data_IF_579730768846
#
_entry.id   IF_579730768846
#
_cell.length_a   1.000
_cell.length_b   1.000
_cell.length_c   1.000
_cell.angle_alpha   90.00
_cell.angle_beta   90.00
_cell.angle_gamma   90.00
#
_symmetry.space_group_name_H-M   'P 1'
#
loop_
_entity.id
_entity.type
_entity.pdbx_description
1 polymer ?
#
# COMPACT_ATOMS: atom_id res chain seq x y z
N UNK A 1 19.60 5.86 0.50
CA UNK A 1 18.01 5.49 -0.36
C UNK A 1 16.98 4.62 -0.03
N UNK A 2 15.98 5.44 0.69
CA UNK A 2 15.00 4.31 0.99
C UNK A 2 14.08 3.93 -0.15
N UNK A 3 13.92 2.41 0.15
CA UNK A 3 13.39 1.71 -0.84
C UNK A 3 11.87 2.26 -1.20
N UNK A 4 11.27 2.80 -2.47
CA UNK A 4 10.39 3.23 -2.90
C UNK A 4 9.35 2.15 -2.75
N UNK A 5 9.08 1.48 -1.52
CA UNK A 5 8.07 0.21 -1.44
C UNK A 5 6.77 1.14 -1.14
N UNK A 6 5.56 0.48 -1.91
CA UNK A 6 4.20 0.82 -1.44
C UNK A 6 3.57 -0.47 -0.41
N UNK A 7 3.22 -0.96 0.79
CA UNK A 7 2.44 -1.39 1.08
C UNK A 7 0.61 -1.31 1.40
N UNK A 8 0.61 -2.48 0.43
CA UNK A 8 -0.77 -3.03 1.13
C UNK A 8 -1.34 -3.28 2.31
N UNK A 9 -2.02 -2.98 3.38
CA UNK A 9 -2.00 -3.65 4.57
C UNK A 9 -3.71 -3.81 4.97
N UNK A 10 -4.02 -4.31 5.39
CA UNK A 10 -5.09 -4.88 5.85
C UNK A 10 -5.26 -3.92 7.11
N UNK A 11 -6.32 -2.89 7.51
CA UNK A 11 -6.76 -2.14 8.78
C UNK A 11 -8.24 -2.49 9.13
N UNK A 12 -7.95 -3.17 9.64
CA UNK A 12 -9.71 -2.86 10.71
C UNK A 12 -10.88 -2.99 10.05
N UNK A 13 -10.95 -3.88 9.04
CA UNK A 13 -12.15 -4.53 7.89
C UNK A 13 -11.59 -3.53 6.99
N UNK A 14 -10.95 -2.37 6.82
CA UNK A 14 -10.72 -1.96 5.26
C UNK A 14 -9.07 -1.89 5.20
N UNK A 15 -8.28 -1.43 4.22
CA UNK A 15 -7.39 -1.82 3.45
C UNK A 15 -6.84 -0.35 3.27
N UNK A 16 -5.22 -0.47 3.68
CA UNK A 16 -4.02 0.64 3.93
C UNK A 16 -2.92 0.35 3.15
N UNK A 17 -2.61 1.76 2.32
CA UNK A 17 -1.57 1.72 1.15
C UNK A 17 -0.67 3.01 1.91
N UNK A 18 0.51 2.10 2.67
CA UNK A 18 1.57 2.78 2.96
C UNK A 18 2.74 3.01 2.12
N UNK A 19 3.83 4.22 2.19
CA UNK A 19 5.14 3.86 1.98
C UNK A 19 6.04 3.46 2.69
N UNK A 20 6.95 2.62 2.65
CA UNK A 20 8.07 2.08 2.85
C UNK A 20 8.77 3.04 4.06
N UNK A 21 8.55 2.46 5.74
CA UNK A 21 9.42 4.13 6.42
C UNK A 21 8.12 4.83 7.23
N UNK A 22 7.01 5.32 6.03
CA UNK A 22 5.97 6.17 6.76
C UNK A 22 5.44 5.98 8.02
N UNK A 23 5.26 6.63 8.61
CA UNK A 23 4.56 6.41 9.98
C UNK A 23 2.53 6.05 9.70
N UNK A 24 2.36 6.49 8.55
CA UNK A 24 1.33 6.99 8.64
C UNK A 24 0.64 6.30 6.82
N UNK A 25 -0.61 5.84 6.90
CA UNK A 25 -0.98 5.51 5.52
C UNK A 25 -1.53 6.89 4.70
N UNK A 26 -1.02 6.71 3.30
CA UNK A 26 -1.33 8.01 2.34
C UNK A 26 -2.49 7.23 1.87
N UNK A 27 -3.45 6.31 1.83
CA UNK A 27 -4.71 5.95 1.31
C UNK A 27 -5.00 4.54 2.55
N UNK A 28 -6.66 4.94 2.83
CA UNK A 28 -7.43 3.82 3.54
C UNK A 28 -9.18 3.60 2.08
N UNK A 29 -8.65 2.93 2.07
CA UNK A 29 -10.25 2.15 1.55
C UNK A 29 -10.87 1.01 1.66
N UNK A 30 -12.14 0.74 1.21
CA UNK A 30 -12.82 -0.25 1.48
C UNK A 30 -12.15 -1.64 1.43
N UNK A 31 -11.45 -1.93 0.39
CA UNK A 31 -11.45 -3.14 -0.46
C UNK A 31 -10.20 -3.47 -0.79
N UNK A 32 -9.28 -4.96 -0.45
CA UNK A 32 -7.63 -5.33 -1.31
C UNK A 32 -7.56 -4.55 -2.45
N UNK A 33 -8.48 -4.55 -3.47
CA UNK A 33 -8.79 -4.34 -4.79
C UNK A 33 -8.42 -3.08 -5.08
N UNK A 34 -9.30 -2.40 -4.28
CA UNK A 34 -8.86 -0.91 -4.23
C UNK A 34 -7.63 -0.16 -4.16
N UNK A 35 -7.26 -1.04 -3.04
CA UNK A 35 -5.68 -0.23 -2.24
C UNK A 35 -4.42 -1.06 -3.37
N UNK A 36 -4.79 -2.31 -3.82
CA UNK A 36 -4.04 -2.56 -4.76
C UNK A 36 -3.84 -1.39 -6.19
N UNK A 37 -4.85 -1.65 -6.56
CA UNK A 37 -4.77 -0.48 -8.00
C UNK A 37 -4.36 1.11 -7.42
N UNK A 38 -5.04 1.28 -6.24
CA UNK A 38 -4.07 2.52 -5.85
C UNK A 38 -2.29 2.64 -5.66
N UNK A 39 -2.13 1.59 -5.27
CA UNK A 39 -0.52 1.10 -4.88
C UNK A 39 0.06 1.01 -6.53
N UNK A 40 -0.61 0.23 -7.14
CA UNK A 40 0.25 0.15 -8.98
C UNK A 40 0.12 1.02 -9.33
N UNK A 41 -0.79 2.22 -9.29
CA UNK A 41 -0.52 3.51 -10.07
C UNK A 41 0.65 4.31 -9.68
N UNK A 42 0.38 4.19 -8.19
CA UNK A 42 1.73 5.32 -7.68
C UNK A 42 2.99 4.37 -7.75
N UNK A 43 3.20 3.09 -7.76
CA UNK A 43 4.43 2.24 -7.93
C UNK A 43 4.86 2.71 -9.15
N UNK A 44 3.99 2.80 -10.53
CA UNK A 44 4.46 2.79 -11.42
C UNK A 44 4.96 4.23 -11.55
N UNK A 45 4.07 5.41 -11.19
CA UNK A 45 4.63 6.47 -11.35
C UNK A 45 5.89 6.97 -10.61
N UNK A 46 6.03 6.41 -9.28
CA UNK A 46 7.33 6.83 -8.89
C UNK A 46 8.60 6.16 -9.09
N UNK A 47 8.67 5.10 -10.21
CA UNK A 47 9.40 4.53 -10.60
C UNK A 47 10.11 2.75 -9.37
N UNK A 48 8.91 2.63 -8.52
CA UNK A 48 9.03 1.78 -7.02
C UNK A 48 8.29 0.08 -7.62
N UNK A 49 8.94 -0.25 -5.91
CA UNK A 49 8.00 -1.71 -5.89
C UNK A 49 6.69 -1.74 -5.06
N UNK A 50 5.77 -2.66 -5.25
CA UNK A 50 4.54 -2.88 -4.21
C UNK A 50 4.78 -4.35 -3.64
N UNK A 51 4.26 -4.23 -1.96
CA UNK A 51 3.90 -5.55 -1.37
C UNK A 51 2.39 -5.39 -1.17
N UNK A 52 2.07 -6.80 -1.33
CA UNK A 52 0.66 -7.04 -0.93
C UNK A 52 0.64 -7.55 0.35
N UNK A 53 -0.29 -7.58 1.80
CA UNK A 53 0.27 -8.08 2.89
C UNK A 53 -1.52 -8.63 3.28
N UNK A 54 -1.30 -10.19 3.69
CA UNK A 54 -2.68 -10.91 3.47
C UNK A 54 -2.87 -10.53 4.84
N UNK A 55 -4.08 -11.14 5.40
CA UNK A 55 -5.67 -10.60 6.41
C UNK A 55 -3.97 -11.60 7.73
N UNK A 56 -3.50 -12.35 7.36
CA UNK A 56 -2.72 -13.20 7.81
C UNK A 56 -1.29 -13.03 8.37
N UNK A 57 -0.83 -11.56 7.60
CA UNK A 57 0.55 -11.15 7.40
C UNK A 57 1.29 -11.45 6.94
#
# INVERSE_FOLDING_TARGET
MATKGLHVTPRGGKWAVRAAGASRAAKVVSTQKEAIEIARERAQKEGGEMYIHGRDG
#
